data_IF_280605275593
#
_entry.id   IF_280605275593
#
_cell.length_a   1.000
_cell.length_b   1.000
_cell.length_c   1.000
_cell.angle_alpha   90.00
_cell.angle_beta   90.00
_cell.angle_gamma   90.00
#
_symmetry.space_group_name_H-M   'P 1'
#
loop_
_entity.id
_entity.type
_entity.pdbx_description
1 polymer ?
#
# COMPACT_ATOMS: atom_id res chain seq x y z
N UNK A 1 20.27 -3.71 9.80
CA UNK A 1 19.40 -3.63 11.21
C UNK A 1 20.68 -3.82 12.28
N UNK A 2 20.59 -3.53 13.64
CA UNK A 2 21.48 -3.68 14.45
C UNK A 2 21.19 -4.68 15.32
N UNK A 3 21.94 -5.66 15.74
CA UNK A 3 21.82 -6.67 16.30
C UNK A 3 21.51 -5.91 18.03
N UNK A 4 20.73 -6.84 18.72
CA UNK A 4 20.49 -6.72 19.35
C UNK A 4 21.56 -6.99 20.80
N UNK A 5 22.21 -6.36 21.99
CA UNK A 5 23.40 -7.05 22.73
C UNK A 5 22.79 -7.35 23.65
N UNK A 6 23.39 -8.29 24.43
CA UNK A 6 23.09 -9.73 25.08
C UNK A 6 21.90 -8.98 26.51
N UNK A 7 22.45 -7.90 26.81
CA UNK A 7 21.36 -7.33 28.38
C UNK A 7 20.18 -6.61 27.44
N UNK A 8 19.73 -6.24 26.23
CA UNK A 8 18.29 -6.77 25.75
C UNK A 8 17.16 -7.21 25.49
N UNK A 9 18.56 -8.87 25.33
CA UNK A 9 17.55 -10.05 24.85
C UNK A 9 17.45 -10.57 26.28
N UNK A 10 18.23 -10.48 27.42
CA UNK A 10 17.41 -10.98 28.40
C UNK A 10 16.64 -10.01 29.32
N UNK A 11 16.58 -8.79 28.62
CA UNK A 11 15.34 -7.80 29.41
C UNK A 11 14.02 -8.58 28.53
N UNK A 12 14.44 -8.90 27.14
CA UNK A 12 12.94 -9.76 26.37
C UNK A 12 12.34 -10.83 26.91
N UNK A 13 13.46 -11.78 26.89
CA UNK A 13 13.03 -13.19 28.02
C UNK A 13 12.22 -12.77 29.26
N UNK A 14 13.18 -11.87 30.05
CA UNK A 14 12.20 -11.14 31.21
C UNK A 14 10.75 -11.11 31.04
N UNK A 15 10.35 -9.76 30.20
CA UNK A 15 9.00 -9.27 29.77
C UNK A 15 8.37 -10.27 29.11
N UNK A 16 8.99 -11.32 27.98
CA UNK A 16 7.99 -12.90 27.69
C UNK A 16 7.49 -13.70 29.10
N UNK A 17 8.32 -13.39 30.23
CA UNK A 17 7.93 -13.96 31.46
C UNK A 17 7.22 -13.44 31.93
N UNK A 18 6.47 -12.15 32.23
CA UNK A 18 5.61 -11.39 32.89
C UNK A 18 4.28 -11.87 32.02
N UNK A 19 3.57 -12.44 32.86
CA UNK A 19 1.68 -12.46 32.92
C UNK A 19 1.02 -11.43 32.22
N UNK A 20 0.51 -11.36 31.64
CA UNK A 20 -0.40 -10.11 30.79
C UNK A 20 -1.20 -9.49 31.79
N UNK A 21 -1.64 -10.01 33.02
CA UNK A 21 -2.39 -9.98 33.93
C UNK A 21 -1.75 -8.73 34.67
N UNK A 22 -0.46 -8.90 35.38
CA UNK A 22 1.07 -7.84 35.56
C UNK A 22 0.91 -6.42 34.63
N UNK A 23 0.10 -6.63 33.80
CA UNK A 23 0.31 -5.25 32.96
C UNK A 23 -0.79 -4.14 33.50
N UNK A 24 0.39 -3.21 34.26
CA UNK A 24 -0.65 -1.94 34.83
C UNK A 24 -1.57 -1.05 33.56
N UNK A 25 -2.77 -1.08 33.46
CA UNK A 25 -3.45 -0.78 32.25
C UNK A 25 -3.93 0.89 33.20
N UNK A 26 -3.59 0.94 34.59
CA UNK A 26 -4.20 1.94 35.42
C UNK A 26 -4.27 3.69 34.50
N UNK A 27 -3.40 3.65 33.80
CA UNK A 27 -3.31 5.02 32.67
C UNK A 27 -3.46 4.66 31.40
N UNK A 28 -4.17 3.73 31.40
CA UNK A 28 -4.82 3.33 30.07
C UNK A 28 -6.33 4.35 29.90
N UNK A 29 -7.19 5.18 29.63
CA UNK A 29 -8.61 5.07 29.41
C UNK A 29 -9.43 4.22 29.35
N UNK A 30 -9.98 3.59 30.17
CA UNK A 30 -10.64 2.73 29.90
C UNK A 30 -12.03 3.71 29.25
N UNK A 31 -12.13 3.69 27.49
CA UNK A 31 -13.43 4.29 27.10
C UNK A 31 -14.16 3.63 26.39
N UNK A 32 -15.51 3.27 27.23
CA UNK A 32 -16.09 2.49 26.93
C UNK A 32 -17.30 3.05 25.77
N UNK A 33 -17.33 4.93 25.86
CA UNK A 33 -18.26 5.79 25.39
C UNK A 33 -17.95 5.86 23.95
N UNK A 34 -18.51 5.17 22.63
CA UNK A 34 -17.47 5.28 21.52
C UNK A 34 -19.28 6.42 20.22
N UNK A 35 -20.08 7.30 21.30
CA UNK A 35 -20.96 7.72 21.18
C UNK A 35 -20.12 9.32 20.00
N UNK A 36 -19.07 9.42 20.08
CA UNK A 36 -18.29 11.00 19.48
C UNK A 36 -17.08 9.70 18.86
N UNK A 37 -16.79 8.59 18.65
CA UNK A 37 -15.97 8.16 17.52
C UNK A 37 -16.21 8.26 16.19
N UNK A 38 -15.50 8.94 15.50
CA UNK A 38 -15.60 9.50 14.10
C UNK A 38 -14.64 8.48 13.39
N UNK A 39 -15.44 7.50 13.16
CA UNK A 39 -15.47 6.06 11.81
C UNK A 39 -14.85 7.05 10.72
N UNK A 40 -13.78 6.17 10.28
CA UNK A 40 -13.00 6.61 9.10
C UNK A 40 -12.15 7.95 8.50
N UNK A 41 -11.54 8.85 9.59
CA UNK A 41 -10.34 9.65 9.62
C UNK A 41 -9.09 9.28 9.41
N UNK A 42 -8.99 7.97 8.43
CA UNK A 42 -7.80 7.78 8.02
C UNK A 42 -6.85 9.01 7.99
N UNK A 43 -5.64 9.05 8.36
CA UNK A 43 -4.63 9.80 8.03
C UNK A 43 -4.00 9.58 6.81
N UNK A 44 -4.60 9.65 5.48
CA UNK A 44 -4.30 10.09 4.09
C UNK A 44 -3.44 11.15 4.09
N UNK A 45 -2.27 10.69 3.85
CA UNK A 45 -0.92 11.41 3.23
C UNK A 45 -2.18 12.28 1.72
N UNK A 46 -2.99 13.03 1.19
CA UNK A 46 -2.82 13.55 0.08
C UNK A 46 -1.84 14.05 -0.49
N UNK A 47 -1.28 13.05 -1.30
CA UNK A 47 -0.82 13.82 -2.45
C UNK A 47 -1.44 14.14 -3.50
N UNK A 48 -1.24 16.01 -3.49
CA UNK A 48 -1.66 17.13 -4.07
C UNK A 48 -1.40 16.41 -5.77
N UNK A 49 -2.65 16.30 -6.71
CA UNK A 49 -2.05 16.20 -7.94
C UNK A 49 -1.76 17.05 -8.38
N UNK A 50 -0.69 17.18 -8.76
CA UNK A 50 0.32 18.35 -9.83
C UNK A 50 -0.85 18.64 -11.00
N UNK A 51 -1.39 19.29 -10.98
CA UNK A 51 -2.05 19.51 -12.91
C UNK A 51 -0.79 20.24 -13.67
N UNK A 52 -0.18 18.78 -14.70
CA UNK A 52 0.41 19.26 -15.51
C UNK A 52 -0.10 20.82 -16.12
N UNK A 53 0.44 21.49 -16.28
CA UNK A 53 0.09 22.60 -17.61
C UNK A 53 0.20 22.37 -18.78
N UNK A 54 -0.60 22.10 -19.50
CA UNK A 54 -1.01 21.94 -20.83
C UNK A 54 -1.56 22.79 -21.53
N UNK A 55 -0.66 23.30 -22.83
CA UNK A 55 -1.18 24.32 -23.39
C UNK A 55 -2.67 24.04 -23.82
N UNK A 56 -3.41 25.75 -24.41
CA UNK A 56 -4.40 25.39 -24.99
C UNK A 56 -4.96 24.86 -26.26
N UNK A 57 -3.75 24.37 -27.22
CA UNK A 57 -3.87 23.29 -28.17
C UNK A 57 -3.83 22.27 -28.05
N UNK A 58 -3.08 21.78 -27.16
CA UNK A 58 -2.81 20.22 -26.83
C UNK A 58 -4.25 20.40 -25.90
N UNK A 59 -4.90 20.69 -25.37
CA UNK A 59 -5.98 20.99 -24.71
C UNK A 59 -6.99 20.45 -25.41
N UNK A 60 -7.55 20.88 -26.63
CA UNK A 60 -8.60 21.24 -27.22
C UNK A 60 -8.04 19.60 -28.27
N UNK A 61 -6.97 19.17 -28.56
CA UNK A 61 -6.52 18.05 -29.77
C UNK A 61 -7.39 16.97 -28.60
N UNK A 62 -6.96 16.76 -27.14
CA UNK A 62 -6.75 15.73 -26.07
C UNK A 62 -9.08 16.14 -26.33
N UNK A 63 -9.03 17.12 -26.16
CA UNK A 63 -10.65 17.31 -25.83
C UNK A 63 -11.34 16.78 -27.87
N UNK A 64 -10.87 16.74 -28.20
CA UNK A 64 -11.38 16.37 -30.06
C UNK A 64 -10.92 14.58 -29.71
N UNK A 65 -10.09 14.10 -29.52
CA UNK A 65 -9.84 12.81 -29.44
C UNK A 65 -11.54 12.16 -28.35
N UNK A 66 -11.14 12.48 -27.38
CA UNK A 66 -11.82 12.39 -26.23
C UNK A 66 -13.45 12.23 -26.82
N UNK A 67 -14.08 13.36 -27.31
CA UNK A 67 -15.31 13.06 -28.21
C UNK A 67 -15.49 11.67 -29.48
N UNK A 68 -14.45 11.66 -30.36
CA UNK A 68 -14.21 10.85 -31.51
C UNK A 68 -14.22 9.28 -30.89
N UNK A 69 -13.86 9.20 -29.11
CA UNK A 69 -13.98 8.17 -28.50
C UNK A 69 -14.82 7.52 -27.74
N UNK A 70 -15.25 8.78 -27.71
CA UNK A 70 -16.81 8.46 -26.75
C UNK A 70 -18.07 7.60 -27.68
N UNK A 71 -17.70 8.66 -29.54
CA UNK A 71 -18.54 8.12 -30.16
C UNK A 71 -18.36 6.77 -30.92
N UNK A 72 -16.99 6.22 -30.71
CA UNK A 72 -16.90 5.37 -30.69
C UNK A 72 -15.50 4.56 -29.73
N UNK A 73 -16.34 3.55 -28.45
CA UNK A 73 -15.16 2.79 -27.93
C UNK A 73 -14.32 1.97 -28.00
N UNK A 74 -15.35 1.29 -29.27
CA UNK A 74 -14.26 -0.10 -29.72
C UNK A 74 -13.01 0.82 -30.02
N UNK A 75 -12.54 2.15 -30.34
CA UNK A 75 -11.45 2.67 -30.54
C UNK A 75 -9.97 2.57 -29.62
N UNK A 76 -10.62 1.84 -28.31
CA UNK A 76 -9.66 1.56 -27.05
C UNK A 76 -8.66 0.59 -27.36
N UNK A 77 -7.51 0.16 -27.04
CA UNK A 77 -6.42 -0.80 -26.96
C UNK A 77 -7.37 -1.58 -25.54
N UNK A 78 -7.77 -3.00 -26.21
CA UNK A 78 -7.71 -4.07 -24.87
C UNK A 78 -6.64 -4.15 -24.08
N UNK A 79 -6.86 -4.22 -22.17
CA UNK A 79 -5.96 -3.77 -21.29
C UNK A 79 -4.87 -4.81 -21.33
N UNK A 80 -5.58 -6.31 -21.83
CA UNK A 80 -4.24 -7.33 -21.78
C UNK A 80 -2.95 -6.92 -22.93
N UNK A 81 -3.66 -6.38 -24.10
CA UNK A 81 -3.00 -6.19 -25.20
C UNK A 81 -1.97 -5.09 -24.97
N UNK A 82 -2.20 -4.27 -24.34
CA UNK A 82 -1.48 -3.11 -23.55
C UNK A 82 -0.42 -3.69 -23.37
N UNK A 83 -0.67 -4.41 -21.77
CA UNK A 83 -0.22 -5.21 -21.12
C UNK A 83 0.85 -5.93 -21.58
N UNK A 84 0.40 -6.80 -22.95
CA UNK A 84 1.64 -7.58 -23.35
C UNK A 84 2.71 -6.95 -24.50
N UNK A 85 2.55 -5.02 -24.25
CA UNK A 85 3.03 -5.06 -25.32
C UNK A 85 3.98 -4.23 -24.28
N UNK A 86 3.60 -3.91 -23.21
CA UNK A 86 4.46 -2.88 -21.97
C UNK A 86 5.32 -3.71 -21.76
N UNK A 87 5.01 -5.65 -21.11
CA UNK A 87 5.57 -6.23 -20.44
C UNK A 87 5.96 -7.67 -21.12
N UNK A 88 6.63 -7.39 -22.66
CA UNK A 88 7.37 -7.90 -23.38
C UNK A 88 8.45 -8.68 -22.80
N UNK A 89 9.24 -7.49 -22.47
CA UNK A 89 10.60 -8.05 -21.93
C UNK A 89 10.58 -8.19 -20.26
N UNK A 90 9.56 -8.28 -19.59
CA UNK A 90 9.93 -8.69 -18.24
C UNK A 90 10.14 -9.96 -17.83
N UNK A 91 10.11 -11.29 -18.86
CA UNK A 91 10.25 -12.41 -18.97
C UNK A 91 11.33 -12.92 -18.53
N UNK A 92 12.35 -11.94 -18.17
CA UNK A 92 13.72 -11.99 -17.03
C UNK A 92 13.36 -12.01 -15.35
N UNK A 93 11.95 -11.78 -15.36
CA UNK A 93 12.03 -11.55 -13.59
C UNK A 93 10.97 -12.52 -13.58
N UNK A 94 11.44 -13.47 -12.86
CA UNK A 94 10.64 -14.78 -12.55
C UNK A 94 9.41 -14.47 -11.70
N UNK A 95 8.33 -14.88 -11.80
CA UNK A 95 7.16 -14.57 -11.47
C UNK A 95 7.37 -15.17 -9.88
N UNK A 96 7.07 -14.32 -8.83
CA UNK A 96 7.50 -14.99 -7.49
C UNK A 96 8.73 -14.49 -6.73
N UNK A 97 9.32 -13.45 -7.05
CA UNK A 97 10.46 -12.68 -6.18
C UNK A 97 10.10 -11.30 -5.80
N UNK A 98 8.69 -11.43 -5.05
CA UNK A 98 7.87 -9.94 -4.39
C UNK A 98 7.84 -10.80 -3.29
N UNK A 99 7.97 -11.89 -2.48
CA UNK A 99 8.05 -12.77 -1.03
C UNK A 99 9.56 -12.59 -0.26
N UNK A 100 10.05 -11.89 0.38
CA UNK A 100 11.43 -11.88 1.25
C UNK A 100 11.43 -13.58 1.60
N UNK A 101 12.61 -14.21 1.58
CA UNK A 101 13.15 -15.63 1.81
C UNK A 101 12.46 -16.15 3.10
N UNK A 102 11.89 -15.39 3.89
CA UNK A 102 11.67 -15.74 5.34
C UNK A 102 10.58 -16.64 5.44
N UNK A 103 9.84 -16.34 4.25
CA UNK A 103 8.33 -16.95 4.75
C UNK A 103 8.31 -18.46 4.14
N UNK A 104 8.96 -19.13 3.93
CA UNK A 104 9.42 -20.43 3.54
C UNK A 104 9.28 -21.67 3.95
N UNK A 105 9.70 -21.21 5.70
CA UNK A 105 9.51 -22.57 6.65
C UNK A 105 8.76 -22.16 7.73
N UNK A 106 7.41 -22.58 7.39
CA UNK A 106 6.66 -22.81 8.42
C UNK A 106 5.36 -23.37 7.72
N UNK A 107 5.08 -24.31 6.72
CA UNK A 107 4.85 -25.20 7.36
C UNK A 107 4.95 -27.02 7.19
N UNK A 108 4.79 -27.39 8.62
CA UNK A 108 5.12 -29.27 8.98
C UNK A 108 4.84 -29.86 7.50
#
# INVERSE_FOLDING_TARGET
MKKLTKEQTEELNQLALLSDEAIDTSNIPEQTNWENAVVGRFYSKHKSKTSTDIGSDESNELHRRLVAHQADPSSGIPWEQVRAALFKDHGRRKPGTWLPKEAQHVVQ
#
